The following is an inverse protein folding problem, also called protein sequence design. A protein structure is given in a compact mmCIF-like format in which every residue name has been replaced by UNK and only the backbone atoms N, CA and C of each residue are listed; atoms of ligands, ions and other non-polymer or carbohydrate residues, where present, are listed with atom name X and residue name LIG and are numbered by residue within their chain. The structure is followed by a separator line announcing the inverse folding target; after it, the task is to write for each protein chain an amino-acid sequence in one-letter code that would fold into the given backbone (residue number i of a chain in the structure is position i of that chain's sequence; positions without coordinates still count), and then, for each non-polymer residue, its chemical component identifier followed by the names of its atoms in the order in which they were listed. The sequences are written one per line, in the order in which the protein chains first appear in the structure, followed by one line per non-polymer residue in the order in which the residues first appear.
data_IF_176382483029
#
_entry.id   IF_176382483029
#
_cell.length_a   1.000
_cell.length_b   1.000
_cell.length_c   1.000
_cell.angle_alpha   90.00
_cell.angle_beta   90.00
_cell.angle_gamma   90.00
#
_symmetry.space_group_name_H-M   'P 1'
#
loop_
_entity.id
_entity.type
_entity.pdbx_description
1 polymer ?
#
# COMPACT_ATOMS: atom_id res chain seq x y z
N UNK A 1 29.35 -30.95 13.96
CA UNK A 1 29.63 -29.52 13.51
C UNK A 1 27.51 -28.87 13.19
N UNK A 2 27.28 -27.98 14.11
CA UNK A 2 25.98 -27.54 13.24
C UNK A 2 26.20 -26.59 12.36
N UNK A 3 24.88 -26.48 11.37
CA UNK A 3 25.26 -25.37 10.47
C UNK A 3 25.21 -24.28 10.73
N UNK A 4 25.67 -22.90 10.35
CA UNK A 4 25.45 -22.12 10.70
C UNK A 4 24.44 -21.41 9.86
N UNK A 5 23.27 -21.90 10.07
CA UNK A 5 21.83 -20.80 9.61
C UNK A 5 22.10 -19.94 10.02
N UNK A 6 22.97 -18.39 9.78
CA UNK A 6 22.70 -17.27 9.39
C UNK A 6 20.98 -17.11 9.53
N UNK A 7 20.13 -17.13 10.66
CA UNK A 7 18.92 -16.49 10.29
C UNK A 7 18.86 -15.01 10.30
N UNK A 8 18.87 -14.84 9.29
CA UNK A 8 18.66 -13.07 8.93
C UNK A 8 17.33 -13.12 9.67
N UNK A 9 17.60 -11.91 9.98
CA UNK A 9 16.02 -12.05 10.53
C UNK A 9 14.96 -11.94 9.75
N UNK A 10 14.02 -12.22 9.69
CA UNK A 10 12.66 -12.88 9.45
C UNK A 10 12.55 -11.71 8.90
N UNK A 11 12.86 -11.05 7.39
CA UNK A 11 12.46 -9.81 6.79
C UNK A 11 11.09 -9.43 7.16
N UNK A 12 10.71 -8.51 7.98
CA UNK A 12 9.65 -8.16 8.22
C UNK A 12 9.23 -7.52 6.96
N UNK A 13 7.96 -8.48 6.35
CA UNK A 13 7.71 -7.89 4.78
C UNK A 13 6.62 -7.37 5.50
N UNK A 14 6.91 -6.23 5.03
CA UNK A 14 5.52 -5.05 5.46
C UNK A 14 5.18 -4.94 3.83
N UNK A 15 3.80 -5.37 3.67
CA UNK A 15 3.41 -4.89 2.09
C UNK A 15 2.32 -3.74 2.25
N UNK A 16 2.70 -2.48 1.56
CA UNK A 16 1.90 -1.52 1.46
C UNK A 16 1.16 -1.49 0.12
N UNK A 17 -0.55 -1.34 0.81
CA UNK A 17 -1.64 -1.39 -0.95
C UNK A 17 -1.78 -0.06 -0.49
N UNK A 18 -2.41 0.39 -1.64
CA UNK A 18 -2.84 2.00 -1.75
C UNK A 18 -4.14 1.41 -2.74
N UNK A 19 -5.30 1.92 -2.27
CA UNK A 19 -6.39 1.41 -2.50
C UNK A 19 -7.68 2.61 -3.26
N UNK A 20 -7.55 3.23 -4.14
CA UNK A 20 -8.46 4.32 -4.68
C UNK A 20 -8.77 4.80 -6.08
N UNK A 21 -9.15 5.67 -6.74
CA UNK A 21 -9.25 6.08 -7.75
C UNK A 21 -7.71 5.96 -8.39
N UNK A 22 -7.32 6.04 -9.52
CA UNK A 22 -6.34 5.89 -9.97
C UNK A 22 -5.46 7.31 -9.92
N UNK A 23 -6.47 8.65 -9.76
CA UNK A 23 -5.86 9.57 -9.79
C UNK A 23 -5.37 9.80 -7.94
N UNK A 24 -6.04 9.39 -7.45
CA UNK A 24 -5.34 9.78 -5.59
C UNK A 24 -4.85 8.57 -5.44
N UNK A 25 -4.69 7.06 -6.13
CA UNK A 25 -3.37 6.65 -6.05
C UNK A 25 -2.15 6.67 -6.12
N UNK A 26 -2.24 7.43 -7.35
CA UNK A 26 -0.83 8.34 -7.36
C UNK A 26 -0.86 9.42 -7.05
N UNK A 27 -1.70 10.49 -6.21
CA UNK A 27 -1.25 11.36 -5.39
C UNK A 27 -0.42 10.56 -4.42
N UNK A 28 -0.99 9.63 -3.79
CA UNK A 28 -0.71 9.28 -2.58
C UNK A 28 0.58 8.37 -3.03
N UNK A 29 1.42 8.05 -3.70
CA UNK A 29 2.34 7.41 -4.14
C UNK A 29 3.40 8.53 -4.36
N UNK A 30 3.02 9.76 -4.92
CA UNK A 30 3.74 11.03 -5.10
C UNK A 30 4.43 11.42 -3.76
N UNK A 31 2.92 11.31 -2.86
CA UNK A 31 3.26 12.04 -1.51
C UNK A 31 4.42 11.41 -0.69
N UNK A 32 4.32 9.95 -0.58
CA UNK A 32 5.26 8.65 0.13
C UNK A 32 6.50 8.98 -0.36
N UNK A 33 6.64 9.21 -2.02
CA UNK A 33 8.17 9.66 -2.50
C UNK A 33 8.70 10.69 -2.06
N UNK A 34 7.73 12.10 -1.50
CA UNK A 34 8.14 13.35 -1.32
C UNK A 34 8.52 13.45 0.31
N UNK A 35 8.09 12.57 0.88
CA UNK A 35 8.14 11.66 2.31
C UNK A 35 9.49 10.92 2.46
N UNK A 36 9.98 10.44 1.66
CA UNK A 36 11.27 9.36 1.63
C UNK A 36 10.95 8.61 2.41
N UNK A 37 9.50 7.93 2.28
CA UNK A 37 9.23 6.45 2.65
C UNK A 37 9.28 5.79 1.72
N UNK A 38 9.04 5.60 0.13
CA UNK A 38 9.21 4.96 -0.67
C UNK A 38 9.12 5.68 -1.82
N UNK A 39 10.08 5.22 -2.76
CA UNK A 39 10.28 5.55 -4.27
C UNK A 39 8.99 5.09 -4.93
N UNK A 40 9.01 5.97 -6.16
CA UNK A 40 7.82 5.84 -7.01
C UNK A 40 8.02 4.31 -7.79
N UNK A 41 8.82 3.66 -8.16
CA UNK A 41 9.58 2.85 -8.90
C UNK A 41 9.58 1.51 -8.32
N UNK A 42 9.56 1.47 -6.65
CA UNK A 42 8.92 0.50 -5.84
C UNK A 42 7.68 -0.17 -5.99
N UNK A 43 6.82 0.65 -6.77
CA UNK A 43 5.29 0.35 -6.81
C UNK A 43 4.95 -0.42 -7.94
N UNK A 44 4.48 -1.22 -7.97
CA UNK A 44 4.09 -2.24 -9.08
C UNK A 44 2.57 -1.40 -10.19
N UNK A 45 2.46 -1.77 -11.21
CA UNK A 45 1.64 -1.42 -12.09
C UNK A 45 0.31 -1.18 -11.26
N UNK A 46 -0.58 -0.75 -11.53
CA UNK A 46 -1.91 -0.07 -10.86
C UNK A 46 -2.29 -0.94 -11.26
N UNK A 47 -2.96 -2.52 -10.59
CA UNK A 47 -3.82 -2.99 -10.75
C UNK A 47 -5.13 -2.86 -10.89
N UNK A 48 -6.44 -3.30 -11.95
CA UNK A 48 -7.56 -3.13 -11.94
C UNK A 48 -8.28 -3.37 -10.82
N UNK A 49 -9.06 -4.01 -10.10
CA UNK A 49 -9.86 -4.59 -9.83
C UNK A 49 -10.92 -5.02 -10.16
N UNK A 50 -10.56 -6.51 -10.00
CA UNK A 50 -12.20 -7.19 -10.98
C UNK A 50 -12.97 -7.40 -10.68
N UNK A 51 -13.98 -7.80 -10.83
CA UNK A 51 -15.85 -7.22 -10.98
C UNK A 51 -16.20 -8.33 -9.88
N UNK A 52 -15.34 -9.34 -8.90
CA UNK A 52 -15.21 -9.73 -7.76
C UNK A 52 -14.10 -9.67 -6.61
N UNK A 53 -13.75 -8.14 -6.39
CA UNK A 53 -12.74 -7.98 -5.55
C UNK A 53 -11.44 -8.49 -5.76
N UNK A 54 -10.34 -7.69 -4.55
CA UNK A 54 -9.26 -8.42 -4.70
C UNK A 54 -9.03 -9.34 -3.27
N UNK A 55 -8.33 -10.67 -3.60
CA UNK A 55 -8.04 -11.49 -2.44
C UNK A 55 -6.70 -10.99 -1.47
N UNK A 56 -6.64 -10.66 -0.62
CA UNK A 56 -5.39 -10.39 0.20
C UNK A 56 -4.88 -11.99 1.16
N UNK A 57 -4.37 -12.08 0.45
CA UNK A 57 -3.49 -13.48 1.60
C UNK A 57 -2.80 -13.17 2.13
N UNK A 58 -3.02 -13.21 3.55
CA UNK A 58 -2.09 -12.38 4.82
C UNK A 58 -1.71 -13.73 5.32
N UNK A 59 -0.24 -14.33 5.69
CA UNK A 59 0.61 -15.43 6.62
C UNK A 59 -0.01 -15.04 7.93
N UNK A 60 0.03 -16.32 8.50
CA UNK A 60 -0.07 -16.28 9.91
C UNK A 60 0.48 -15.49 10.82
N UNK A 61 0.10 -14.11 11.51
CA UNK A 61 0.96 -13.73 12.06
C UNK A 61 1.00 -11.67 11.61
N UNK A 62 0.73 -11.68 10.44
CA UNK A 62 0.17 -10.49 9.83
C UNK A 62 -1.09 -9.66 10.36
N UNK A 63 -1.19 -9.06 10.74
CA UNK A 63 -2.22 -7.53 10.76
C UNK A 63 -2.44 -6.57 9.45
N UNK A 64 -3.78 -6.98 9.17
CA UNK A 64 -4.47 -5.98 8.28
C UNK A 64 -4.95 -4.65 8.83
N UNK A 65 -4.51 -3.54 8.42
CA UNK A 65 -5.24 -2.35 9.00
C UNK A 65 -5.68 -1.56 7.89
N UNK A 66 -7.23 -1.21 8.06
CA UNK A 66 -7.75 -0.62 7.15
C UNK A 66 -8.55 0.81 7.73
N UNK A 67 -8.19 1.77 6.89
CA UNK A 67 -8.81 3.23 7.09
C UNK A 67 -9.46 3.59 6.06
N UNK A 68 -10.41 3.85 6.02
CA UNK A 68 -11.19 4.40 4.44
C UNK A 68 -11.72 6.01 5.15
N UNK A 69 -10.99 6.89 4.72
CA UNK A 69 -11.34 8.44 4.50
C UNK A 69 -12.07 8.75 3.10
N UNK A 70 -12.87 9.59 2.99
CA UNK A 70 -14.06 9.55 1.76
C UNK A 70 -13.53 11.19 1.88
N UNK A 71 -12.57 11.22 1.12
CA UNK A 71 -11.97 12.76 0.52
C UNK A 71 -13.36 13.29 -0.10
N UNK A 72 -14.20 14.07 0.96
CA UNK A 72 -15.26 14.74 0.13
C UNK A 72 -14.38 16.41 -0.66
N UNK A 73 -14.51 16.07 -1.67
CA UNK A 73 -14.14 17.09 -2.29
C UNK A 73 -14.91 18.07 -2.15
N UNK A 74 -15.02 19.07 -1.51
CA UNK A 74 -15.62 20.58 -0.97
C UNK A 74 -16.01 20.91 -2.57
N UNK A 75 -17.67 20.80 -2.64
CA UNK A 75 -17.77 21.92 -4.00
C UNK A 75 -17.90 23.27 -3.60
N UNK A 76 -17.61 23.37 -2.37
CA UNK A 76 -18.16 25.05 -1.99
C UNK A 76 -17.57 25.84 -2.95
N UNK A 77 -17.21 26.06 -3.79
CA UNK A 77 -16.77 27.19 -4.12
C UNK A 77 -18.26 27.92 -4.90
N UNK A 78 -18.87 28.51 -4.46
CA UNK A 78 -19.67 29.41 -4.73
C UNK A 78 -20.70 30.23 -4.15
N UNK A 79 -20.62 31.52 -3.31
CA UNK A 79 -21.37 32.32 -3.21
C UNK A 79 -20.08 33.61 -2.44
#
# INVERSE_FOLDING_TARGET
MPPLTCELPHRRRLRHCIIGLPEDAQMAIDRLHLLRYAERFEWTHALDFPPHGIVLDGRPGEVLRYLYREIRSNPGANE
#
